data_IF_213802422729
#
_entry.id   IF_213802422729
#
_cell.length_a   1.000
_cell.length_b   1.000
_cell.length_c   1.000
_cell.angle_alpha   90.00
_cell.angle_beta   90.00
_cell.angle_gamma   90.00
#
_symmetry.space_group_name_H-M   'P 1'
#
loop_
_entity.id
_entity.type
_entity.pdbx_description
1 polymer ?
#
# COMPACT_ATOMS: atom_id res chain seq x y z
N UNK A 1 -10.59 -34.60 7.61
CA UNK A 1 -10.58 -34.03 6.54
C UNK A 1 -9.63 -34.04 5.41
N UNK A 2 -9.59 -34.57 4.39
CA UNK A 2 -8.62 -34.53 3.32
C UNK A 2 -8.41 -33.20 2.60
N UNK A 3 -7.62 -32.37 2.66
CA UNK A 3 -6.91 -31.68 1.67
C UNK A 3 -6.30 -31.87 0.59
N UNK A 4 -7.01 -32.10 -0.70
CA UNK A 4 -6.33 -32.31 -2.17
C UNK A 4 -4.92 -31.15 -2.15
N UNK A 5 -4.80 -30.28 -1.58
CA UNK A 5 -3.68 -28.89 -2.45
C UNK A 5 -3.62 -28.33 -0.88
N UNK A 6 -2.87 -28.06 -0.30
CA UNK A 6 -2.08 -27.10 1.10
C UNK A 6 -1.82 -25.99 0.10
N UNK A 7 -2.46 -24.82 -0.32
CA UNK A 7 -2.56 -23.71 -0.06
C UNK A 7 -3.13 -22.30 0.40
N UNK A 8 -2.57 -21.43 -0.19
CA UNK A 8 -2.83 -20.35 0.73
C UNK A 8 -3.50 -19.52 -0.04
N UNK A 9 -4.75 -18.71 -0.42
CA UNK A 9 -5.05 -17.76 -0.77
C UNK A 9 -4.74 -16.66 -0.87
N UNK A 10 -3.89 -16.03 -1.16
CA UNK A 10 -3.28 -14.53 -0.98
C UNK A 10 -4.27 -13.27 -0.63
N UNK A 11 -3.99 -12.86 0.11
CA UNK A 11 -5.97 -11.90 0.91
C UNK A 11 -5.07 -10.58 -0.22
N UNK A 12 -5.66 -9.70 -0.99
CA UNK A 12 -5.49 -8.55 -1.56
C UNK A 12 -5.15 -7.55 -0.05
N UNK A 13 -4.06 -7.66 0.07
CA UNK A 13 -3.26 -6.50 0.97
C UNK A 13 -2.90 -5.08 -0.01
N UNK A 14 -3.94 -4.23 0.07
CA UNK A 14 -3.88 -2.77 -0.41
C UNK A 14 -2.59 -2.53 -0.11
N UNK A 15 -1.15 -2.46 -0.82
CA UNK A 15 -0.50 -1.79 -0.17
C UNK A 15 -0.91 -0.14 -0.73
N UNK A 16 -1.31 0.40 0.63
CA UNK A 16 -1.83 2.00 0.38
C UNK A 16 0.03 2.41 0.33
N UNK A 17 -0.26 3.66 -0.65
CA UNK A 17 1.35 4.17 -1.42
C UNK A 17 1.75 5.15 -0.55
N UNK A 18 2.94 5.44 -0.33
CA UNK A 18 3.90 5.55 0.65
C UNK A 18 3.29 7.33 1.09
N UNK A 19 2.42 7.78 -0.03
CA UNK A 19 2.29 9.31 -0.01
C UNK A 19 0.64 9.41 0.79
N UNK A 20 0.05 8.77 1.00
CA UNK A 20 -1.78 8.47 1.24
C UNK A 20 -1.99 9.38 2.17
N UNK A 21 -1.20 9.25 3.06
CA UNK A 21 -1.46 10.67 4.48
C UNK A 21 -1.28 11.96 3.99
N UNK A 22 -0.20 12.19 3.17
CA UNK A 22 0.33 13.87 2.92
C UNK A 22 -1.11 13.85 1.62
N UNK A 23 -1.04 13.56 0.78
CA UNK A 23 -2.76 13.17 0.22
C UNK A 23 -3.90 13.93 0.71
N UNK A 24 -4.14 13.00 1.94
CA UNK A 24 -5.41 13.00 2.37
C UNK A 24 -5.51 14.18 3.56
N UNK A 25 -3.61 14.80 3.47
CA UNK A 25 -4.13 16.32 4.47
C UNK A 25 -4.07 17.48 3.24
N UNK A 26 -3.78 16.94 1.96
CA UNK A 26 -3.93 18.48 0.77
C UNK A 26 -5.64 18.14 0.89
N UNK A 27 -6.35 16.92 0.54
CA UNK A 27 -7.83 17.24 0.63
C UNK A 27 -8.68 17.40 1.25
N UNK A 28 -8.11 17.82 2.69
CA UNK A 28 -8.88 18.16 4.06
C UNK A 28 -8.42 19.65 3.77
N UNK A 29 -7.08 20.08 3.82
CA UNK A 29 -7.37 21.68 3.17
C UNK A 29 -8.19 22.07 2.04
N UNK A 30 -8.17 21.18 1.18
CA UNK A 30 -8.76 22.23 0.07
C UNK A 30 -10.54 21.85 0.50
N UNK A 31 -10.95 20.44 1.74
CA UNK A 31 -12.07 20.78 2.52
C UNK A 31 -12.94 21.63 2.83
N UNK A 32 -12.22 22.31 3.51
CA UNK A 32 -12.13 23.84 4.93
C UNK A 32 -11.56 25.19 4.42
N UNK A 33 -10.73 24.76 2.96
CA UNK A 33 -10.46 26.51 2.11
C UNK A 33 -10.65 26.08 0.87
N UNK A 34 -10.15 27.24 0.07
CA UNK A 34 -10.57 26.84 -1.62
C UNK A 34 -9.08 26.36 -1.99
N UNK A 35 -8.94 25.95 -2.96
CA UNK A 35 -7.90 24.91 -4.07
C UNK A 35 -6.93 25.74 -4.26
N UNK A 36 -7.06 27.41 -4.11
CA UNK A 36 -5.85 28.11 -4.60
C UNK A 36 -5.74 28.86 -3.22
N UNK A 37 -6.13 28.31 -2.45
CA UNK A 37 -5.95 29.33 -1.25
C UNK A 37 -4.29 28.68 -0.56
N UNK A 38 -3.73 29.91 -0.21
CA UNK A 38 -2.11 29.93 -0.09
C UNK A 38 -2.31 29.42 1.66
N UNK A 39 -3.41 29.06 2.14
CA UNK A 39 -3.15 28.45 3.55
C UNK A 39 -2.99 26.85 3.00
N UNK A 40 -3.16 25.94 1.68
CA UNK A 40 -2.75 24.75 1.55
C UNK A 40 -2.01 24.72 1.29
N UNK A 41 -0.62 25.77 1.26
CA UNK A 41 1.06 25.44 0.15
C UNK A 41 1.32 24.56 1.26
N UNK A 42 1.74 24.65 2.26
CA UNK A 42 2.13 23.77 3.55
C UNK A 42 2.13 22.10 2.89
N UNK A 43 0.68 22.07 2.87
CA UNK A 43 0.40 20.28 2.45
C UNK A 43 0.61 20.11 1.46
N UNK A 44 0.43 20.80 -0.18
CA UNK A 44 1.41 20.23 -1.23
C UNK A 44 2.36 20.41 -1.19
N UNK A 45 3.33 21.16 -0.47
CA UNK A 45 4.88 20.99 -0.63
C UNK A 45 5.32 19.62 0.39
N UNK A 46 4.75 19.63 1.22
CA UNK A 46 4.67 18.14 1.62
C UNK A 46 4.13 16.62 1.14
N UNK A 47 3.01 16.66 0.42
CA UNK A 47 2.66 15.97 -0.74
C UNK A 47 4.11 15.82 -2.01
N UNK A 48 4.74 16.81 -2.49
CA UNK A 48 5.52 17.06 -3.18
C UNK A 48 6.97 16.35 -3.07
N UNK A 49 7.22 16.67 -1.87
CA UNK A 49 8.25 16.04 -1.64
C UNK A 49 8.25 14.60 -0.94
N UNK A 50 7.07 14.31 -0.31
CA UNK A 50 6.85 12.51 -0.50
C UNK A 50 6.98 12.15 -1.92
N UNK A 51 6.27 12.67 -2.85
CA UNK A 51 6.23 11.92 -4.14
C UNK A 51 7.36 12.31 -4.76
N UNK A 52 8.89 12.94 -4.64
CA UNK A 52 9.90 13.42 -4.47
C UNK A 52 10.93 12.18 -4.53
N UNK A 53 10.45 12.02 -2.96
CA UNK A 53 11.08 10.52 -1.83
C UNK A 53 10.74 9.34 -2.10
N UNK A 54 9.97 9.27 -2.65
CA UNK A 54 8.68 8.09 -2.72
C UNK A 54 10.08 6.68 -3.10
N UNK A 55 9.99 5.21 -2.33
CA UNK A 55 10.63 4.50 -2.54
C UNK A 55 9.69 3.77 -4.13
N UNK A 56 10.40 3.44 -4.95
CA UNK A 56 9.64 2.10 -5.90
C UNK A 56 9.24 1.28 -5.20
N UNK A 57 8.20 0.88 -5.20
CA UNK A 57 7.03 -0.48 -5.05
C UNK A 57 7.75 -1.70 -5.36
N UNK A 58 8.83 -2.36 -4.57
CA UNK A 58 9.24 -3.59 -4.64
C UNK A 58 8.24 -4.61 -4.64
N UNK A 59 8.16 -5.54 -5.96
CA UNK A 59 7.35 -7.17 -6.08
C UNK A 59 7.61 -8.05 -5.20
N UNK A 60 8.15 -8.04 -4.12
CA UNK A 60 8.42 -9.55 -3.43
C UNK A 60 6.95 -10.31 -3.20
N UNK A 61 7.13 -11.14 -4.01
CA UNK A 61 6.10 -11.94 -3.54
C UNK A 61 6.35 -13.11 -3.15
N UNK A 62 5.54 -13.10 -2.13
CA UNK A 62 5.50 -14.52 -1.08
C UNK A 62 6.01 -15.95 -2.00
N UNK A 63 6.80 -16.63 -1.28
CA UNK A 63 7.03 -17.99 -1.60
C UNK A 63 6.06 -19.11 -1.13
N UNK A 64 5.28 -18.80 0.20
CA UNK A 64 4.55 -19.10 0.94
C UNK A 64 3.55 -20.46 0.27
N UNK A 65 3.09 -20.57 -0.60
CA UNK A 65 2.56 -22.00 -1.14
C UNK A 65 3.05 -22.91 -2.07
N UNK A 66 4.81 -22.41 -2.64
CA UNK A 66 5.75 -23.38 -2.75
C UNK A 66 6.17 -24.11 -1.37
N UNK A 67 6.03 -23.57 0.03
CA UNK A 67 6.64 -24.32 1.25
C UNK A 67 5.17 -25.14 1.38
N UNK A 68 4.41 -24.65 1.49
CA UNK A 68 3.10 -25.88 1.37
C UNK A 68 2.75 -26.66 0.71
N UNK A 69 2.95 -26.80 -0.75
CA UNK A 69 3.02 -27.88 -1.36
C UNK A 69 3.79 -28.74 -0.68
N UNK A 70 4.90 -28.66 -0.74
CA UNK A 70 6.02 -29.41 -0.47
C UNK A 70 5.97 -30.30 1.14
N UNK A 71 5.32 -29.48 1.86
CA UNK A 71 5.05 -29.91 3.26
C UNK A 71 3.39 -30.87 3.30
N UNK A 72 2.67 -30.63 2.61
CA UNK A 72 1.70 -30.92 2.45
C UNK A 72 1.81 -32.90 1.52
N UNK A 73 3.24 -33.21 1.93
CA UNK A 73 3.10 -34.61 1.39
C UNK A 73 3.26 -35.73 2.84
N UNK A 74 3.56 -34.57 3.79
CA UNK A 74 4.55 -35.01 4.65
C UNK A 74 3.13 -34.97 5.95
N UNK A 75 1.44 -34.56 5.48
CA UNK A 75 0.75 -34.51 6.53
C UNK A 75 -0.28 -34.89 5.36
#
# INVERSE_FOLDING_TARGET
MKIKKLKVRPRRVEQIGPCIAEMAAVLTCWSNSSVDSPACKKSVEALTECMRNSPKKSNQSSTINYHLARLGKYL
#
